data_IF_294432235401
#
_entry.id   IF_294432235401
#
_cell.length_a   1.000
_cell.length_b   1.000
_cell.length_c   1.000
_cell.angle_alpha   90.00
_cell.angle_beta   90.00
_cell.angle_gamma   90.00
#
_symmetry.space_group_name_H-M   'P 1'
#
loop_
_entity.id
_entity.type
_entity.pdbx_description
1 polymer ?
#
# COMPACT_ATOMS: atom_id res chain seq x y z
N UNK A 1 10.69 4.15 -11.99
CA UNK A 1 10.68 5.14 -10.55
C UNK A 1 11.77 4.24 -9.61
N UNK A 2 12.22 4.66 -8.27
CA UNK A 2 14.05 4.22 -8.08
C UNK A 2 13.19 3.41 -6.07
N UNK A 3 13.45 2.54 -6.36
CA UNK A 3 13.31 2.23 -5.11
C UNK A 3 14.54 1.63 -4.09
N UNK A 4 14.98 2.60 -2.83
CA UNK A 4 16.45 2.56 -1.96
C UNK A 4 16.25 0.36 -1.80
N UNK A 5 17.26 0.02 -1.54
CA UNK A 5 17.49 -1.34 -1.27
C UNK A 5 17.97 -1.90 -0.27
N UNK A 6 18.89 -0.24 0.24
CA UNK A 6 19.84 -0.72 1.68
C UNK A 6 20.26 1.18 1.44
N UNK A 7 20.67 1.42 2.81
CA UNK A 7 21.43 3.14 3.08
C UNK A 7 22.53 2.82 3.89
N UNK A 8 22.47 1.41 4.52
CA UNK A 8 24.05 0.90 5.31
C UNK A 8 23.87 -0.54 5.74
N UNK A 9 24.13 -1.29 6.91
CA UNK A 9 24.44 -3.02 6.72
C UNK A 9 22.45 -3.37 7.39
N UNK A 10 22.49 -4.77 6.59
CA UNK A 10 21.19 -4.87 6.64
C UNK A 10 20.65 -5.36 7.76
N UNK A 11 21.69 -6.51 8.70
CA UNK A 11 21.37 -6.46 10.06
C UNK A 11 21.11 -5.11 10.88
N UNK A 12 21.99 -4.22 10.71
CA UNK A 12 22.15 -2.86 11.52
C UNK A 12 20.31 -2.37 11.17
N UNK A 13 19.92 -2.17 10.22
CA UNK A 13 18.70 -1.57 9.54
C UNK A 13 17.66 -2.05 10.03
N UNK A 14 17.71 -3.45 10.06
CA UNK A 14 16.73 -4.52 10.85
C UNK A 14 16.30 -4.36 12.17
N UNK A 15 17.02 -3.81 13.01
CA UNK A 15 17.27 -3.27 14.51
C UNK A 15 16.91 -2.15 14.80
N UNK A 16 17.41 -1.39 13.48
CA UNK A 16 16.58 0.00 13.97
C UNK A 16 15.27 0.42 13.31
N UNK A 17 14.06 -0.36 12.56
CA UNK A 17 13.30 -0.91 12.07
C UNK A 17 12.42 -1.36 13.21
N UNK A 18 13.19 -1.98 14.26
CA UNK A 18 12.26 -3.24 14.90
C UNK A 18 12.15 -2.04 16.29
N UNK A 19 12.96 -1.39 16.68
CA UNK A 19 13.67 -0.56 17.85
C UNK A 19 13.46 0.64 17.94
N UNK A 20 13.60 1.00 16.86
CA UNK A 20 13.84 2.79 16.90
C UNK A 20 12.78 3.01 15.91
N UNK A 21 13.17 4.25 14.92
CA UNK A 21 11.78 4.60 13.74
C UNK A 21 13.16 4.84 12.77
N UNK A 22 12.46 4.29 11.51
CA UNK A 22 13.04 4.53 10.43
C UNK A 22 12.28 5.47 9.29
N UNK A 23 12.38 5.85 8.43
CA UNK A 23 11.75 6.85 7.07
C UNK A 23 12.36 6.25 5.50
N UNK A 24 11.33 5.77 4.87
CA UNK A 24 11.49 5.41 3.77
C UNK A 24 10.92 5.83 2.88
N UNK A 25 11.70 6.01 1.56
CA UNK A 25 11.31 6.31 0.46
C UNK A 25 10.51 5.42 -0.75
N UNK A 26 9.08 5.21 -0.13
CA UNK A 26 8.53 3.94 -1.17
C UNK A 26 7.29 5.01 -1.89
N UNK A 27 7.89 6.37 -2.55
CA UNK A 27 7.08 6.55 -3.50
C UNK A 27 7.12 5.90 -4.78
N UNK A 28 7.40 5.15 -5.29
CA UNK A 28 7.34 3.71 -6.21
C UNK A 28 6.34 3.47 -6.27
N UNK A 29 5.71 2.85 -4.87
CA UNK A 29 4.44 2.39 -4.55
C UNK A 29 3.55 3.40 -5.05
N UNK A 30 2.73 3.20 -6.42
CA UNK A 30 1.91 4.13 -7.28
C UNK A 30 0.52 4.30 -6.55
N UNK A 31 -0.08 5.08 -6.26
CA UNK A 31 -1.37 5.44 -6.04
C UNK A 31 -2.12 5.26 -7.37
N UNK A 32 -3.33 5.01 -7.65
CA UNK A 32 -4.19 4.58 -8.68
C UNK A 32 -5.55 5.13 -8.17
N UNK A 33 -6.37 6.66 -8.97
CA UNK A 33 -7.41 6.70 -8.23
C UNK A 33 -8.01 6.56 -9.24
N UNK A 34 -9.39 6.53 -9.09
CA UNK A 34 -11.00 5.32 -9.81
C UNK A 34 -11.94 6.55 -8.93
N UNK A 35 -12.37 7.16 -9.60
CA UNK A 35 -13.29 8.44 -9.66
C UNK A 35 -14.65 7.86 -11.14
N UNK A 36 -15.86 8.66 -10.52
CA UNK A 36 -16.90 8.54 -11.26
C UNK A 36 -18.28 8.01 -10.84
N UNK A 37 -19.52 7.42 -11.17
CA UNK A 37 -20.56 7.56 -10.77
C UNK A 37 -20.41 5.71 -10.55
N UNK A 38 -19.98 5.06 -11.14
CA UNK A 38 -19.69 3.41 -10.80
C UNK A 38 -18.23 3.15 -10.46
N UNK A 39 -17.57 4.22 -10.06
CA UNK A 39 -16.24 3.46 -9.85
C UNK A 39 -15.83 3.15 -8.24
N UNK A 40 -17.32 2.82 -7.50
CA UNK A 40 -17.12 1.57 -6.20
C UNK A 40 -17.48 0.20 -6.92
N UNK A 41 -18.14 0.63 -7.96
CA UNK A 41 -18.85 -1.48 -8.38
C UNK A 41 -17.76 -1.67 -9.17
N UNK A 42 -17.05 -0.54 -9.99
CA UNK A 42 -15.55 -0.76 -10.60
C UNK A 42 -14.62 -1.47 -9.88
N UNK A 43 -14.25 -0.75 -8.71
CA UNK A 43 -12.68 -1.27 -7.70
C UNK A 43 -13.66 -2.58 -6.85
N UNK A 44 -14.67 -2.70 -6.71
CA UNK A 44 -15.29 -4.15 -6.64
C UNK A 44 -15.16 -5.19 -6.67
N UNK A 45 -15.31 -4.76 -8.52
CA UNK A 45 -15.16 -5.83 -9.31
C UNK A 45 -13.80 -6.53 -9.32
N UNK A 46 -13.07 -5.65 -9.56
CA UNK A 46 -11.27 -5.66 -9.63
C UNK A 46 -10.97 -6.83 -8.84
N UNK A 47 -11.11 -6.95 -7.57
CA UNK A 47 -11.03 -7.74 -6.03
C UNK A 47 -12.03 -8.95 -5.66
N UNK A 48 -11.97 -10.15 -5.24
CA UNK A 48 -12.31 -10.82 -5.01
C UNK A 48 -12.59 -10.58 -3.26
N UNK A 49 -12.27 -9.80 -2.61
CA UNK A 49 -12.35 -8.98 -1.67
C UNK A 49 -13.36 -8.02 -1.40
N UNK A 50 -14.59 -8.33 -0.78
CA UNK A 50 -15.99 -7.22 -0.89
C UNK A 50 -15.72 -6.18 -0.16
N UNK A 51 -15.26 -4.87 -1.16
CA UNK A 51 -15.11 -3.40 -0.60
C UNK A 51 -16.43 -2.78 -0.35
N UNK A 52 -17.25 -3.19 0.05
CA UNK A 52 -18.96 -2.90 0.68
C UNK A 52 -18.81 -2.83 2.30
N UNK A 53 -17.87 -3.68 2.96
CA UNK A 53 -17.46 -3.80 3.98
C UNK A 53 -16.33 -2.77 4.94
N UNK A 54 -15.32 -2.22 3.72
CA UNK A 54 -14.52 -1.17 3.92
C UNK A 54 -15.07 0.33 4.35
N UNK A 55 -15.40 0.47 5.20
CA UNK A 55 -15.62 2.16 5.84
C UNK A 55 -14.91 3.16 4.88
N UNK A 56 -15.27 4.22 4.72
CA UNK A 56 -14.67 5.72 4.30
C UNK A 56 -13.26 6.36 5.26
N UNK A 57 -12.13 6.08 4.95
CA UNK A 57 -10.56 6.63 5.79
C UNK A 57 -10.54 5.02 6.17
N UNK A 58 -11.18 3.93 5.92
CA UNK A 58 -10.04 2.26 6.39
C UNK A 58 -9.73 1.90 5.06
N UNK A 59 -8.68 1.30 5.52
CA UNK A 59 -7.85 0.59 4.61
C UNK A 59 -8.20 -1.15 4.46
N UNK A 60 -8.06 -2.04 2.96
CA UNK A 60 -8.29 -2.96 3.13
C UNK A 60 -6.79 -3.86 2.23
N UNK A 61 -6.33 -4.85 2.26
CA UNK A 61 -5.30 -5.31 1.08
C UNK A 61 -6.20 -6.33 0.75
N UNK A 62 -6.10 -6.51 -1.23
CA UNK A 62 -7.05 -7.05 -1.86
C UNK A 62 -6.02 -7.66 -2.76
N UNK A 63 -6.72 -8.63 -2.78
CA UNK A 63 -5.97 -9.11 -4.10
C UNK A 63 -6.78 -8.78 -5.85
N UNK A 64 -6.13 -8.88 -6.66
CA UNK A 64 -6.37 -8.39 -7.68
C UNK A 64 -6.36 -9.14 -8.91
N UNK A 65 -7.79 -10.00 -9.70
CA UNK A 65 -7.34 -10.82 -10.56
C UNK A 65 -7.22 -10.04 -12.22
#
# INVERSE_FOLDING_TARGET
MLLPTLYDDPIAEYWALVNDVTMWDVSVERCVEITGPDAFEFTNLLTCRDLRTCAVGQCKYVLIT
#
